data_IF_480606747394
#
_entry.id   IF_480606747394
#
_cell.length_a   1.000
_cell.length_b   1.000
_cell.length_c   1.000
_cell.angle_alpha   90.00
_cell.angle_beta   90.00
_cell.angle_gamma   90.00
#
_symmetry.space_group_name_H-M   'P 1'
#
loop_
_entity.id
_entity.type
_entity.pdbx_description
1 polymer ?
#
# COMPACT_ATOMS: atom_id res chain seq x y z
N UNK A 1 -59.79 7.90 -70.94
CA UNK A 1 -58.19 6.48 -70.72
C UNK A 1 -58.42 5.70 -70.10
N UNK A 2 -58.28 4.23 -70.78
CA UNK A 2 -58.31 2.90 -69.59
C UNK A 2 -57.48 2.67 -68.77
N UNK A 3 -57.59 2.62 -67.10
CA UNK A 3 -56.70 2.28 -66.42
C UNK A 3 -56.12 0.84 -67.02
N UNK A 4 -55.24 0.54 -67.11
CA UNK A 4 -54.54 -1.04 -66.77
C UNK A 4 -54.56 -1.93 -65.66
N UNK A 5 -55.74 -2.66 -65.37
CA UNK A 5 -55.89 -3.68 -64.50
C UNK A 5 -54.48 -4.28 -64.71
N UNK A 6 -53.48 -3.81 -63.14
CA UNK A 6 -52.71 -5.19 -63.42
C UNK A 6 -52.74 -6.51 -62.37
N UNK A 7 -52.27 -7.90 -62.83
CA UNK A 7 -52.64 -8.80 -62.23
C UNK A 7 -52.24 -8.98 -60.91
N UNK A 8 -52.75 -9.75 -60.29
CA UNK A 8 -52.67 -9.96 -58.59
C UNK A 8 -51.06 -10.43 -58.26
N UNK A 9 -50.86 -11.09 -59.12
CA UNK A 9 -49.37 -11.62 -59.20
C UNK A 9 -48.24 -11.06 -59.64
N UNK A 10 -48.69 -9.69 -60.80
CA UNK A 10 -47.42 -8.80 -60.65
C UNK A 10 -47.55 -8.08 -59.26
N UNK A 11 -48.50 -7.41 -58.54
CA UNK A 11 -48.40 -6.39 -57.47
C UNK A 11 -47.83 -7.35 -56.31
N UNK A 12 -48.34 -8.77 -56.28
CA UNK A 12 -47.47 -9.17 -54.89
C UNK A 12 -45.72 -9.06 -55.44
N UNK A 13 -45.14 -10.14 -56.62
CA UNK A 13 -43.80 -9.92 -56.37
C UNK A 13 -43.28 -8.68 -56.70
N UNK A 14 -43.88 -7.34 -56.91
CA UNK A 14 -43.03 -5.71 -56.62
C UNK A 14 -43.16 -5.64 -55.40
N UNK A 15 -44.13 -6.00 -54.50
CA UNK A 15 -44.46 -5.68 -52.88
C UNK A 15 -43.16 -6.48 -52.62
N UNK A 16 -42.55 -7.36 -52.73
CA UNK A 16 -42.09 -8.24 -52.64
C UNK A 16 -40.12 -7.88 -52.48
N UNK A 17 -40.40 -7.12 -53.73
CA UNK A 17 -39.03 -6.85 -54.35
C UNK A 17 -38.74 -5.20 -53.54
N UNK A 18 -39.99 -4.16 -53.16
CA UNK A 18 -39.80 -2.83 -52.44
C UNK A 18 -39.49 -3.56 -51.04
N UNK A 19 -39.84 -4.75 -50.61
CA UNK A 19 -40.25 -4.87 -48.83
C UNK A 19 -38.53 -5.29 -48.76
N UNK A 20 -37.74 -6.54 -49.56
CA UNK A 20 -36.40 -6.71 -49.98
C UNK A 20 -35.50 -5.71 -49.96
N UNK A 21 -35.65 -4.12 -50.59
CA UNK A 21 -35.09 -3.08 -51.03
C UNK A 21 -34.90 -2.08 -49.54
N UNK A 22 -36.61 -2.02 -49.15
CA UNK A 22 -36.43 -1.10 -47.90
C UNK A 22 -35.73 -2.26 -46.80
N UNK A 23 -35.75 -3.35 -46.41
CA UNK A 23 -35.18 -4.24 -45.64
C UNK A 23 -33.79 -4.16 -45.21
N UNK A 24 -33.19 -3.74 -47.23
CA UNK A 24 -31.88 -3.66 -47.20
C UNK A 24 -31.08 -2.11 -47.04
N UNK A 25 -32.27 -1.45 -47.05
CA UNK A 25 -31.95 -0.01 -46.35
C UNK A 25 -31.96 0.39 -45.10
N UNK A 26 -32.89 -0.33 -44.22
CA UNK A 26 -33.15 -0.22 -42.79
C UNK A 26 -31.85 -0.63 -42.48
N UNK A 27 -31.30 -2.23 -43.02
CA UNK A 27 -30.22 -2.85 -42.30
C UNK A 27 -28.75 -2.21 -42.39
N UNK A 28 -28.69 -1.20 -43.91
CA UNK A 28 -27.93 -0.01 -43.48
C UNK A 28 -27.67 0.94 -43.48
N UNK A 29 -28.86 1.31 -42.63
CA UNK A 29 -29.07 2.42 -42.12
C UNK A 29 -28.83 2.17 -40.55
N UNK A 30 -29.06 1.18 -39.98
CA UNK A 30 -28.54 -0.06 -38.92
C UNK A 30 -27.48 0.13 -38.56
N UNK A 31 -26.50 0.07 -39.85
CA UNK A 31 -25.33 0.07 -39.51
C UNK A 31 -24.37 0.87 -39.57
N UNK A 32 -25.13 2.20 -39.89
CA UNK A 32 -24.53 3.26 -40.16
C UNK A 32 -24.70 4.07 -39.02
N UNK A 33 -26.52 3.87 -38.12
CA UNK A 33 -26.39 4.46 -36.96
C UNK A 33 -25.57 3.82 -35.65
N UNK A 34 -24.88 2.26 -36.06
CA UNK A 34 -24.65 1.55 -35.22
C UNK A 34 -22.83 1.80 -36.00
N UNK A 35 -22.89 3.18 -36.19
CA UNK A 35 -20.64 3.69 -36.41
C UNK A 35 -21.09 3.33 -34.37
N UNK A 36 -20.24 2.73 -34.35
CA UNK A 36 -18.87 2.86 -34.34
C UNK A 36 -18.04 4.16 -35.05
N UNK A 37 -18.10 5.00 -33.52
CA UNK A 37 -17.72 6.20 -33.56
C UNK A 37 -16.28 5.65 -34.48
N UNK A 38 -16.58 6.36 -35.95
CA UNK A 38 -15.29 7.06 -36.97
C UNK A 38 -14.44 8.00 -36.64
N UNK A 39 -14.92 8.41 -35.23
CA UNK A 39 -14.24 10.32 -35.54
C UNK A 39 -12.94 9.60 -34.15
N UNK A 40 -11.86 10.61 -34.51
CA UNK A 40 -10.36 9.87 -34.25
C UNK A 40 -10.39 10.28 -32.65
N UNK A 41 -11.20 11.33 -31.90
CA UNK A 41 -11.11 11.50 -30.82
C UNK A 41 -12.39 10.62 -29.84
N UNK A 42 -13.11 10.07 -30.08
CA UNK A 42 -13.74 9.00 -29.68
C UNK A 42 -13.06 7.66 -29.33
N UNK A 43 -11.59 7.52 -30.25
CA UNK A 43 -10.57 6.23 -29.93
C UNK A 43 -10.04 6.58 -29.22
N UNK A 44 -9.69 7.93 -28.93
CA UNK A 44 -8.28 8.28 -27.95
C UNK A 44 -8.76 8.05 -26.41
N UNK A 45 -8.19 6.83 -25.53
CA UNK A 45 -8.54 6.78 -24.60
C UNK A 45 -7.61 7.51 -23.86
N UNK A 46 -7.36 8.24 -22.85
CA UNK A 46 -5.92 8.90 -22.18
C UNK A 46 -5.67 8.05 -21.07
N UNK A 47 -4.46 7.47 -20.54
CA UNK A 47 -4.15 6.69 -19.58
C UNK A 47 -3.85 7.52 -18.05
N UNK A 48 -4.23 7.34 -16.72
CA UNK A 48 -3.84 7.97 -15.86
C UNK A 48 -2.87 7.36 -15.22
N UNK A 49 -2.39 7.79 -14.09
CA UNK A 49 -1.13 7.62 -13.55
C UNK A 49 -1.15 6.23 -12.27
N UNK A 50 -2.55 5.69 -12.52
CA UNK A 50 -2.93 4.45 -11.94
C UNK A 50 -3.08 3.60 -13.17
N UNK A 51 -2.75 3.59 -14.55
CA UNK A 51 -2.94 2.68 -15.40
C UNK A 51 -4.79 2.64 -15.75
N UNK A 52 -5.17 3.37 -15.46
CA UNK A 52 -7.11 3.61 -15.61
C UNK A 52 -7.26 4.50 -16.89
N UNK A 53 -8.06 3.67 -17.58
CA UNK A 53 -8.53 4.61 -18.86
C UNK A 53 -9.30 6.06 -18.55
N UNK A 54 -8.76 6.75 -18.81
CA UNK A 54 -9.85 8.41 -18.39
C UNK A 54 -10.18 9.27 -19.81
N UNK A 55 -11.37 9.87 -19.80
CA UNK A 55 -11.82 10.16 -20.62
C UNK A 55 -10.67 12.03 -21.25
N UNK A 56 -10.74 12.46 -19.39
CA UNK A 56 -9.64 13.47 -19.78
C UNK A 56 -8.41 13.64 -20.09
N UNK A 57 -8.00 14.41 -21.19
CA UNK A 57 -5.97 14.21 -21.17
C UNK A 57 -5.61 14.54 -20.13
N UNK A 58 -4.28 14.25 -19.97
CA UNK A 58 -3.43 14.39 -18.75
C UNK A 58 -3.19 16.01 -18.34
N UNK A 59 -3.25 16.42 -17.59
CA UNK A 59 -2.76 17.88 -16.93
C UNK A 59 -1.45 17.83 -17.12
N UNK A 60 -0.44 18.72 -18.64
CA UNK A 60 0.82 19.09 -18.24
C UNK A 60 1.22 19.54 -17.15
N UNK A 61 0.72 20.65 -16.70
CA UNK A 61 0.99 20.66 -15.15
C UNK A 61 1.42 20.09 -14.30
N UNK A 62 0.50 18.97 -13.87
CA UNK A 62 0.74 18.06 -13.07
C UNK A 62 1.79 17.40 -13.37
N UNK A 63 3.46 17.88 -12.67
CA UNK A 63 4.58 16.86 -13.08
C UNK A 63 4.51 15.71 -11.93
N UNK A 64 4.70 14.65 -13.00
CA UNK A 64 4.40 13.35 -12.07
C UNK A 64 6.11 13.81 -10.88
N UNK A 65 5.51 13.44 -9.65
CA UNK A 65 6.65 13.45 -8.42
C UNK A 65 8.21 12.02 -8.68
N UNK A 66 9.06 12.85 -9.34
CA UNK A 66 9.91 12.00 -9.23
C UNK A 66 10.45 11.76 -8.19
N UNK A 67 10.32 10.28 -7.53
CA UNK A 67 10.64 9.79 -6.77
C UNK A 67 12.05 8.76 -7.34
N UNK A 68 13.24 9.41 -6.48
CA UNK A 68 14.33 8.86 -7.01
C UNK A 68 14.57 7.56 -6.34
N UNK A 69 14.83 7.22 -7.46
CA UNK A 69 14.96 4.87 -7.71
C UNK A 69 15.58 4.67 -6.27
N UNK A 70 16.57 5.43 -5.63
CA UNK A 70 17.63 5.12 -4.75
C UNK A 70 17.05 5.05 -3.54
N UNK A 71 15.60 5.98 -3.41
CA UNK A 71 15.25 5.99 -2.29
C UNK A 71 13.77 4.58 -1.53
N UNK A 72 13.38 3.81 -3.49
CA UNK A 72 12.61 2.58 -3.00
C UNK A 72 12.97 1.71 -2.14
N UNK A 73 13.41 1.61 -1.24
CA UNK A 73 13.28 0.42 -0.31
C UNK A 73 12.71 -0.72 -0.77
N UNK A 74 13.20 -1.70 -1.57
CA UNK A 74 12.61 -3.03 -2.53
C UNK A 74 12.76 -4.25 -1.39
N UNK A 75 13.61 -4.25 -0.47
CA UNK A 75 13.75 -5.36 0.83
C UNK A 75 12.88 -4.35 1.86
N UNK A 76 12.86 -6.00 2.71
CA UNK A 76 12.32 -5.32 4.57
C UNK A 76 13.26 -5.05 4.98
N UNK A 77 13.34 -3.49 5.44
CA UNK A 77 14.11 -2.14 6.00
C UNK A 77 15.19 -3.62 7.27
N UNK A 78 16.27 -3.22 6.86
CA UNK A 78 17.32 -3.91 7.83
C UNK A 78 16.99 -3.26 8.94
N UNK A 79 16.30 -3.79 9.94
CA UNK A 79 16.33 -3.30 11.46
C UNK A 79 17.28 -2.15 12.07
N UNK A 80 16.68 -0.44 11.51
CA UNK A 80 17.37 0.13 11.89
C UNK A 80 17.72 -0.14 13.90
N UNK A 81 18.68 -0.01 14.71
CA UNK A 81 18.46 0.17 15.93
C UNK A 81 17.96 1.27 16.03
N UNK A 82 16.50 1.73 16.47
CA UNK A 82 16.01 2.81 16.47
C UNK A 82 16.71 3.24 18.45
N UNK A 83 17.40 4.67 18.06
CA UNK A 83 17.98 5.42 19.23
C UNK A 83 17.18 5.31 20.78
N UNK A 84 15.93 4.60 20.37
CA UNK A 84 14.82 4.60 21.89
C UNK A 84 15.51 3.29 22.18
N UNK A 85 16.50 2.45 21.63
CA UNK A 85 16.77 1.47 22.54
C UNK A 85 17.93 1.70 23.90
N UNK A 86 18.20 2.57 23.92
CA UNK A 86 19.35 3.24 25.02
C UNK A 86 18.64 4.12 25.64
N UNK A 87 17.35 4.52 25.93
CA UNK A 87 16.94 5.82 26.26
C UNK A 87 17.13 4.96 28.22
N UNK A 88 16.84 5.73 29.15
CA UNK A 88 17.46 5.35 30.69
C UNK A 88 16.03 5.19 31.24
N UNK A 89 16.04 4.06 31.77
CA UNK A 89 14.57 3.24 32.09
C UNK A 89 14.92 3.21 33.74
N UNK A 90 13.49 3.33 34.24
CA UNK A 90 13.61 2.95 35.86
C UNK A 90 13.26 1.66 36.29
N UNK A 91 13.76 1.29 37.10
CA UNK A 91 13.39 -0.34 37.92
C UNK A 91 14.13 -0.22 39.18
N UNK A 92 13.48 -1.60 39.41
CA UNK A 92 13.40 -1.81 40.95
C UNK A 92 14.65 -3.47 41.21
N UNK A 93 15.62 -3.19 41.88
CA UNK A 93 16.92 -4.85 42.14
C UNK A 93 15.85 -5.41 42.97
N UNK A 94 15.75 -6.69 42.30
CA UNK A 94 14.86 -7.62 42.48
C UNK A 94 15.45 -8.88 43.73
N UNK A 95 17.08 -8.78 42.46
CA UNK A 95 18.18 -9.58 43.32
C UNK A 95 19.50 -9.21 43.04
N UNK A 96 20.15 -9.05 44.30
CA UNK A 96 21.60 -9.27 43.89
C UNK A 96 22.65 -9.60 44.49
N UNK A 97 23.42 -10.59 44.16
CA UNK A 97 24.38 -11.22 44.34
C UNK A 97 25.47 -10.50 44.61
N UNK A 98 26.17 -9.87 46.09
CA UNK A 98 27.56 -9.27 46.53
C UNK A 98 28.75 -9.89 45.92
N UNK A 99 28.90 -11.70 46.21
CA UNK A 99 29.95 -12.51 45.87
C UNK A 99 29.73 -12.70 44.84
N UNK A 100 28.95 -13.10 43.60
CA UNK A 100 28.87 -13.31 42.86
C UNK A 100 28.78 -12.15 41.53
N UNK A 101 28.43 -10.97 41.98
CA UNK A 101 28.29 -9.38 41.10
C UNK A 101 28.17 -10.01 40.00
N UNK A 102 26.05 -10.40 40.25
CA UNK A 102 25.09 -10.45 39.39
C UNK A 102 24.06 -10.70 40.15
N UNK A 103 23.17 -9.95 39.14
CA UNK A 103 21.47 -9.91 39.46
C UNK A 103 20.47 -9.65 39.22
N UNK A 104 19.22 -9.45 38.76
CA UNK A 104 18.13 -8.91 38.17
C UNK A 104 17.55 -7.60 38.59
N UNK A 105 17.12 -6.83 37.89
CA UNK A 105 16.53 -5.55 37.60
C UNK A 105 15.22 -5.57 37.11
N UNK A 106 13.82 -5.27 37.81
CA UNK A 106 12.84 -5.39 37.40
C UNK A 106 12.47 -4.25 36.91
N UNK A 107 12.10 -3.97 35.50
CA UNK A 107 11.75 -2.80 34.48
C UNK A 107 10.49 -2.32 35.45
N UNK A 108 9.92 -0.96 35.40
CA UNK A 108 8.23 -0.63 35.81
C UNK A 108 8.05 0.16 35.18
N UNK A 109 8.27 -0.26 33.91
CA UNK A 109 7.87 0.32 32.18
C UNK A 109 6.78 -1.47 31.69
N UNK A 110 8.43 -1.93 31.24
CA UNK A 110 8.11 -3.35 30.52
C UNK A 110 7.17 -4.68 31.92
N UNK A 111 7.88 -4.41 33.15
CA UNK A 111 7.87 -5.34 33.67
C UNK A 111 8.81 -6.81 34.19
N UNK A 112 9.21 -6.81 32.53
CA UNK A 112 10.48 -7.76 32.83
C UNK A 112 11.47 -7.96 33.73
N UNK A 113 12.27 -8.70 34.10
CA UNK A 113 13.30 -8.89 34.24
C UNK A 113 14.86 -8.59 33.45
N UNK A 114 15.27 -7.67 33.61
CA UNK A 114 16.78 -7.74 32.82
C UNK A 114 17.69 -7.76 34.24
N UNK A 115 18.68 -8.29 33.26
CA UNK A 115 19.93 -9.20 33.73
C UNK A 115 21.15 -7.99 34.09
N UNK A 116 21.88 -7.77 35.43
CA UNK A 116 22.96 -7.02 35.84
C UNK A 116 24.18 -7.62 35.93
N UNK A 117 24.95 -7.11 35.66
CA UNK A 117 26.57 -7.54 36.20
C UNK A 117 27.03 -6.41 37.35
N UNK A 118 27.83 -6.93 37.83
CA UNK A 118 28.85 -5.86 38.49
C UNK A 118 29.81 -4.95 37.88
N UNK A 119 30.43 -5.31 36.68
CA UNK A 119 30.94 -4.38 35.75
C UNK A 119 30.01 -3.35 35.33
N UNK A 120 28.53 -3.38 35.07
CA UNK A 120 27.70 -2.47 34.65
C UNK A 120 27.10 -1.69 35.90
N UNK A 121 27.31 -1.81 36.73
CA UNK A 121 26.89 -0.95 38.00
C UNK A 121 27.76 -0.11 37.87
N UNK A 122 27.66 1.71 38.26
CA UNK A 122 28.56 2.65 38.73
C UNK A 122 28.10 2.86 40.41
N UNK A 123 27.43 2.39 40.59
CA UNK A 123 27.37 2.54 42.04
C UNK A 123 26.97 0.68 42.60
N UNK A 124 27.01 1.04 44.10
CA UNK A 124 26.97 -0.37 44.65
C UNK A 124 25.19 -0.64 44.99
N UNK A 125 24.70 -1.41 44.46
CA UNK A 125 23.46 -1.93 44.51
C UNK A 125 23.03 -2.52 45.28
N UNK A 126 22.22 -2.21 46.11
CA UNK A 126 21.15 -3.83 46.93
C UNK A 126 20.13 -4.17 46.63
N UNK A 127 19.78 -5.16 47.31
CA UNK A 127 18.17 -5.68 46.95
C UNK A 127 17.12 -4.68 47.47
N UNK A 128 16.33 -4.51 46.75
CA UNK A 128 14.85 -3.49 46.74
C UNK A 128 15.33 -2.05 46.08
N UNK A 129 16.48 -1.87 45.96
CA UNK A 129 16.85 -0.45 45.16
C UNK A 129 16.22 -0.06 44.18
N UNK A 130 15.86 1.49 44.22
CA UNK A 130 15.54 2.05 42.58
C UNK A 130 16.50 1.91 42.12
N UNK A 131 16.99 1.95 40.51
CA UNK A 131 17.97 2.54 39.88
C UNK A 131 17.37 2.48 38.30
N UNK A 132 18.42 3.93 38.05
CA UNK A 132 17.95 3.94 36.23
C UNK A 132 19.38 2.74 35.63
N UNK A 133 18.67 2.82 34.74
CA UNK A 133 19.51 1.52 34.31
C UNK A 133 19.65 2.13 32.42
N UNK A 134 19.98 1.44 31.33
CA UNK A 134 19.89 1.50 30.03
C UNK A 134 19.97 -0.22 29.75
N UNK A 135 19.13 -0.55 28.72
CA UNK A 135 18.54 -1.35 28.06
C UNK A 135 19.98 -2.06 27.14
N UNK A 136 20.36 -2.76 26.88
CA UNK A 136 21.27 -3.44 25.97
C UNK A 136 20.63 -4.95 25.63
N UNK A 137 21.30 -5.66 24.37
CA UNK A 137 20.87 -6.76 23.84
C UNK A 137 22.30 -7.50 23.77
N UNK A 138 22.62 -8.50 24.49
CA UNK A 138 23.65 -9.38 24.37
C UNK A 138 23.16 -10.40 23.90
N UNK A 139 23.78 -11.66 23.94
CA UNK A 139 23.68 -12.80 23.28
C UNK A 139 22.97 -14.01 23.95
N UNK A 140 23.03 -13.32 25.47
CA UNK A 140 22.10 -13.85 26.93
C UNK A 140 20.67 -13.32 27.02
N UNK A 141 20.26 -12.00 25.94
CA UNK A 141 19.25 -11.65 26.34
C UNK A 141 19.36 -9.75 26.92
N UNK A 142 18.58 -9.36 27.46
CA UNK A 142 18.23 -7.97 27.92
C UNK A 142 19.65 -7.59 29.26
N UNK A 143 20.41 -7.24 29.07
CA UNK A 143 21.77 -6.91 29.85
C UNK A 143 21.28 -5.02 30.81
N UNK A 144 21.44 -4.97 31.54
CA UNK A 144 21.25 -3.39 32.47
C UNK A 144 22.84 -2.86 31.92
N UNK A 145 23.22 -1.74 31.56
CA UNK A 145 24.48 -1.09 31.74
C UNK A 145 24.17 0.79 32.09
N UNK A 146 25.41 1.14 32.75
CA UNK A 146 25.40 1.96 33.32
C UNK A 146 24.29 2.11 34.74
N UNK A 147 24.23 1.41 35.12
CA UNK A 147 22.86 1.36 36.65
C UNK A 147 23.74 2.72 37.53
N UNK A 148 22.86 3.10 37.69
CA UNK A 148 22.72 4.40 38.66
C UNK A 148 21.59 4.00 39.88
N UNK A 149 22.00 4.14 41.76
CA UNK A 149 20.98 4.94 42.43
C UNK A 149 20.31 5.72 42.16
N UNK A 150 18.83 5.89 42.06
CA UNK A 150 17.99 7.01 41.93
C UNK A 150 17.14 7.66 43.54
#
# INVERSE_FOLDING_TARGET
MAKSRETFNKKEKEKLRQKKKQDKQERKDARKSSDKSTDFEDMIAYVDEFGNIVDTPPDPAKKKKEIDVDSIEIGVPKYVATEEDNAPRKGKVTFFNESKGYGFIKDEQSQDSVFVHINGCVDKIQENDKVTFETEKTPKGLSAIQVKLV
#
